data_IF_462750498119
#
_entry.id   IF_462750498119
#
_cell.length_a   1.000
_cell.length_b   1.000
_cell.length_c   1.000
_cell.angle_alpha   90.00
_cell.angle_beta   90.00
_cell.angle_gamma   90.00
#
_symmetry.space_group_name_H-M   'P 1'
#
loop_
_entity.id
_entity.type
_entity.pdbx_description
1 polymer ?
#
# COMPACT_ATOMS: atom_id res chain seq x y z
N UNK A 1 -10.06 -36.42 -2.11
CA UNK A 1 -9.80 -34.40 -1.45
C UNK A 1 -8.84 -33.97 -2.89
N UNK A 2 -9.51 -32.75 -2.62
CA UNK A 2 -8.89 -31.67 -3.64
C UNK A 2 -7.64 -31.70 -3.56
N UNK A 3 -6.32 -31.96 -4.37
CA UNK A 3 -5.76 -31.59 -4.09
C UNK A 3 -5.34 -30.05 -4.62
N UNK A 4 -4.94 -30.02 -3.24
CA UNK A 4 -4.14 -28.15 -2.99
C UNK A 4 -3.22 -28.30 -4.19
N UNK A 5 -3.74 -26.91 -5.33
CA UNK A 5 -2.26 -26.76 -5.84
C UNK A 5 -0.94 -25.76 -5.65
N UNK A 6 -0.08 -26.02 -4.98
CA UNK A 6 1.26 -25.45 -4.30
C UNK A 6 1.48 -24.20 -4.85
N UNK A 7 0.76 -23.81 -6.04
CA UNK A 7 0.99 -22.87 -7.32
C UNK A 7 0.06 -21.71 -7.16
N UNK A 8 -1.25 -22.48 -6.10
CA UNK A 8 -2.34 -21.56 -6.17
C UNK A 8 -1.99 -20.35 -5.01
N UNK A 9 -1.16 -19.16 -5.42
CA UNK A 9 -1.29 -17.69 -4.41
C UNK A 9 -2.20 -17.30 -4.90
N UNK A 10 -2.89 -17.11 -3.79
CA UNK A 10 -3.77 -16.27 -2.68
C UNK A 10 -3.21 -14.60 -2.75
N UNK A 11 -3.01 -13.96 -3.73
CA UNK A 11 -2.77 -12.28 -4.14
C UNK A 11 -3.02 -11.25 -2.73
N UNK A 12 -4.75 -11.93 -1.86
CA UNK A 12 -5.09 -11.28 -1.53
C UNK A 12 -4.83 -11.83 -0.13
N UNK A 13 -4.25 -12.74 0.26
CA UNK A 13 -3.26 -13.24 1.48
C UNK A 13 -1.45 -13.08 1.60
N UNK A 14 -1.10 -12.51 0.61
CA UNK A 14 0.27 -12.33 0.34
C UNK A 14 0.81 -11.33 1.35
N UNK A 15 2.02 -11.86 1.91
CA UNK A 15 2.75 -10.65 3.16
C UNK A 15 3.70 -10.26 2.37
N UNK A 16 3.45 -9.92 1.16
CA UNK A 16 4.34 -9.13 0.34
C UNK A 16 3.66 -8.17 -0.65
N UNK A 17 3.53 -6.68 -1.10
CA UNK A 17 2.61 -5.97 -1.64
C UNK A 17 3.30 -6.92 -3.74
N UNK A 18 2.13 -5.97 -4.30
CA UNK A 18 2.74 -6.39 -5.55
C UNK A 18 3.58 -4.86 -6.19
N UNK A 19 4.23 -4.84 -6.99
CA UNK A 19 5.37 -3.73 -7.34
C UNK A 19 4.63 -2.30 -7.30
N UNK A 20 3.64 -2.13 -7.81
CA UNK A 20 2.73 -0.80 -7.59
C UNK A 20 2.77 -0.56 -6.24
N UNK A 21 2.17 -1.49 -5.70
CA UNK A 21 1.50 -1.42 -4.02
C UNK A 21 2.67 -0.91 -3.71
N UNK A 22 3.65 -1.73 -3.56
CA UNK A 22 4.96 -1.15 -2.91
C UNK A 22 5.52 0.29 -3.41
N UNK A 23 5.25 0.32 -4.42
CA UNK A 23 5.82 1.26 -4.84
C UNK A 23 4.89 3.40 -4.42
N UNK A 24 3.67 3.09 -4.06
CA UNK A 24 2.63 3.57 -3.88
C UNK A 24 3.08 3.87 -2.33
N UNK A 25 3.07 2.73 -1.48
CA UNK A 25 3.31 2.75 0.00
C UNK A 25 4.67 3.26 0.31
N UNK A 26 5.89 3.52 -0.68
CA UNK A 26 7.07 4.23 -0.46
C UNK A 26 6.85 5.39 -0.85
N UNK A 27 6.24 6.11 -2.00
CA UNK A 27 5.90 7.61 -2.13
C UNK A 27 5.08 7.89 -0.66
N UNK A 28 4.11 7.61 -0.22
CA UNK A 28 3.71 7.74 1.31
C UNK A 28 4.58 7.77 2.19
N UNK A 29 5.36 6.82 2.94
CA UNK A 29 6.09 6.40 3.17
C UNK A 29 7.34 8.25 3.49
N UNK A 30 7.57 8.81 2.24
CA UNK A 30 8.16 9.70 2.10
C UNK A 30 7.28 11.00 2.22
N UNK A 31 6.20 11.03 2.17
CA UNK A 31 5.33 12.28 2.23
C UNK A 31 4.96 12.39 3.98
N UNK A 32 4.91 11.25 4.11
CA UNK A 32 5.05 11.45 5.95
C UNK A 32 6.14 12.02 6.53
N UNK A 33 7.23 12.13 5.69
CA UNK A 33 8.75 11.93 6.14
C UNK A 33 9.06 10.87 7.27
N UNK A 34 8.49 9.62 7.31
CA UNK A 34 8.70 8.43 7.77
C UNK A 34 7.90 8.10 9.34
N UNK A 35 6.96 9.27 9.52
CA UNK A 35 6.25 9.45 11.01
C UNK A 35 5.70 8.11 10.58
N UNK A 36 4.91 7.82 12.09
CA UNK A 36 4.09 6.60 12.55
C UNK A 36 2.01 7.42 12.01
N UNK A 37 1.65 6.50 11.22
CA UNK A 37 0.60 6.44 10.94
C UNK A 37 -0.39 7.68 12.10
N UNK A 38 -0.05 6.89 13.20
CA UNK A 38 -0.37 7.40 14.77
C UNK A 38 -0.48 8.70 14.75
N UNK A 39 0.79 9.18 14.24
CA UNK A 39 1.23 10.53 14.55
C UNK A 39 0.42 11.54 13.59
N UNK A 40 -0.08 10.70 12.46
CA UNK A 40 -0.59 11.92 11.43
C UNK A 40 -2.07 12.71 11.80
N UNK A 41 -2.46 14.27 11.55
CA UNK A 41 -3.76 14.77 11.77
C UNK A 41 -4.43 14.32 10.62
N UNK A 42 -5.83 14.36 10.70
CA UNK A 42 -6.90 13.65 9.65
C UNK A 42 -6.31 14.64 8.62
N UNK A 43 -6.46 15.62 8.94
CA UNK A 43 -6.27 17.29 8.29
C UNK A 43 -5.39 16.68 6.76
N UNK A 44 -4.20 16.21 7.12
CA UNK A 44 -2.97 15.38 6.67
C UNK A 44 -3.26 14.30 5.18
N UNK A 45 -4.17 13.61 5.94
CA UNK A 45 -4.55 12.34 4.94
C UNK A 45 -4.95 12.56 3.64
N UNK A 46 -6.08 13.66 3.27
CA UNK A 46 -6.17 13.95 1.98
C UNK A 46 -5.17 14.15 1.26
N UNK A 47 -4.06 14.96 1.94
CA UNK A 47 -2.87 15.26 1.24
C UNK A 47 -2.15 14.14 0.79
N UNK A 48 -1.67 12.96 1.99
CA UNK A 48 -1.17 11.87 1.56
C UNK A 48 -1.99 10.91 0.46
N UNK A 49 -3.44 10.98 0.38
CA UNK A 49 -4.06 10.33 -0.53
C UNK A 49 -3.60 10.91 -1.85
N UNK A 50 -3.52 11.77 -2.05
CA UNK A 50 -2.98 12.49 -3.34
C UNK A 50 -2.21 11.54 -4.36
N UNK A 51 -1.42 10.65 -3.84
CA UNK A 51 -0.39 9.93 -4.54
C UNK A 51 -1.32 8.96 -5.48
N UNK A 52 -2.69 8.61 -5.04
CA UNK A 52 -3.49 7.94 -6.05
C UNK A 52 -4.24 8.93 -6.83
N UNK A 53 -3.64 10.12 -6.86
CA UNK A 53 -4.74 11.05 -7.58
C UNK A 53 -3.98 10.92 -9.07
N UNK A 54 -5.33 10.79 -10.59
CA UNK A 54 -4.59 10.98 -11.97
C UNK A 54 -3.95 12.07 -12.16
N UNK A 55 -2.66 11.68 -12.70
CA UNK A 55 -1.91 13.32 -13.11
C UNK A 55 -2.13 12.94 -14.84
N UNK A 56 -3.66 14.13 -15.17
CA UNK A 56 -3.92 14.59 -16.12
C UNK A 56 -2.88 15.29 -16.98
#
# INVERSE_FOLDING_TARGET
>A
MKEKNLFEFDLNKSSEACDPCALECKKINEKINKRELSELKNKEVSHILSVFEDKE
#
